data_IF_099621695697
#
_entry.id   IF_099621695697
#
_cell.length_a   1.000
_cell.length_b   1.000
_cell.length_c   1.000
_cell.angle_alpha   90.00
_cell.angle_beta   90.00
_cell.angle_gamma   90.00
#
_symmetry.space_group_name_H-M   'P 1'
#
loop_
_entity.id
_entity.type
_entity.pdbx_description
1 polymer ?
#
# COMPACT_ATOMS: atom_id res chain seq x y z
N UNK A 1 30.30 20.00 -12.69
CA UNK A 1 29.94 18.70 -11.88
C UNK A 1 30.54 19.44 -10.57
N UNK A 2 29.21 19.63 -9.64
CA UNK A 2 29.22 20.07 -8.56
C UNK A 2 30.00 19.02 -7.34
N UNK A 3 30.34 19.29 -6.79
CA UNK A 3 31.24 18.51 -5.78
C UNK A 3 29.63 17.49 -4.90
N UNK A 4 29.78 16.54 -4.99
CA UNK A 4 28.54 15.69 -4.27
C UNK A 4 28.70 15.83 -3.02
N UNK A 5 30.48 15.89 -2.52
CA UNK A 5 30.32 16.23 -0.91
C UNK A 5 29.81 17.26 -0.27
N UNK A 6 30.52 18.54 -1.46
CA UNK A 6 30.28 19.98 -0.94
C UNK A 6 28.63 19.94 -0.33
N UNK A 7 27.95 19.60 -1.50
CA UNK A 7 26.90 19.65 -1.76
C UNK A 7 25.94 18.89 -0.84
N UNK A 8 26.27 17.50 -0.14
CA UNK A 8 25.79 17.15 0.94
C UNK A 8 25.84 17.84 2.20
N UNK A 9 27.16 18.21 2.38
CA UNK A 9 27.51 18.86 3.65
C UNK A 9 26.90 20.38 3.41
N UNK A 10 26.34 21.17 2.41
CA UNK A 10 25.87 22.20 2.47
C UNK A 10 24.39 22.30 2.98
N UNK A 11 23.66 21.19 2.28
CA UNK A 11 22.66 20.72 3.20
C UNK A 11 22.37 20.25 4.45
N UNK A 12 23.75 19.59 5.03
CA UNK A 12 23.89 19.18 6.46
C UNK A 12 23.75 20.86 7.25
N UNK A 13 24.49 21.56 6.66
CA UNK A 13 24.80 23.18 7.50
C UNK A 13 23.32 23.79 7.13
N UNK A 14 22.38 23.71 6.34
CA UNK A 14 21.04 24.26 5.81
C UNK A 14 20.20 23.70 7.23
N UNK A 15 20.36 22.27 7.61
CA UNK A 15 19.25 21.82 8.91
C UNK A 15 19.43 20.24 7.88
N UNK A 16 18.89 19.76 8.26
CA UNK A 16 18.19 18.46 7.82
C UNK A 16 17.11 19.02 6.74
N UNK A 17 18.28 17.63 5.62
CA UNK A 17 16.84 17.77 4.32
C UNK A 17 16.36 16.71 4.36
N UNK A 18 15.22 15.79 3.48
CA UNK A 18 14.78 14.89 3.07
C UNK A 18 14.21 14.67 1.77
N UNK A 19 14.68 13.73 0.93
CA UNK A 19 14.88 13.61 -0.57
C UNK A 19 14.40 12.46 -1.15
N UNK A 20 14.00 12.51 -2.13
CA UNK A 20 13.01 11.46 -3.13
C UNK A 20 14.22 10.88 -4.06
N UNK A 21 15.14 9.78 -4.17
CA UNK A 21 15.82 9.46 -5.02
C UNK A 21 15.36 7.78 -5.85
N UNK A 22 15.47 8.46 -7.06
CA UNK A 22 15.09 7.63 -8.40
C UNK A 22 16.34 6.77 -8.76
N UNK A 23 16.16 5.75 -8.09
CA UNK A 23 17.24 4.13 -7.71
C UNK A 23 16.54 3.15 -7.97
N UNK A 24 15.38 3.29 -8.44
CA UNK A 24 15.01 1.98 -9.02
C UNK A 24 14.33 1.78 -10.71
N UNK A 25 14.44 0.70 -10.98
CA UNK A 25 13.90 0.22 -12.13
C UNK A 25 12.72 0.07 -12.27
N UNK A 26 12.05 0.36 -13.25
CA UNK A 26 10.78 -0.08 -13.63
C UNK A 26 10.60 -1.82 -13.80
N UNK A 27 11.69 -1.56 -14.81
CA UNK A 27 11.62 -3.23 -15.34
C UNK A 27 11.98 -4.58 -14.45
N UNK A 28 12.96 -4.15 -13.13
CA UNK A 28 13.18 -4.96 -11.85
C UNK A 28 11.80 -4.75 -10.54
N UNK A 29 10.93 -3.98 -11.04
CA UNK A 29 10.00 -4.00 -10.30
C UNK A 29 9.08 -4.64 -10.60
N UNK A 30 8.65 -4.56 -12.35
CA UNK A 30 7.79 -6.22 -13.15
C UNK A 30 8.19 -7.47 -12.97
N UNK A 31 9.62 -7.61 -12.74
CA UNK A 31 10.16 -8.67 -12.23
C UNK A 31 9.55 -9.15 -10.49
N UNK A 32 10.07 -8.64 -9.81
CA UNK A 32 9.61 -8.35 -8.45
C UNK A 32 8.29 -8.57 -8.55
N UNK A 33 7.42 -7.90 -8.71
CA UNK A 33 5.91 -7.91 -8.92
C UNK A 33 5.03 -9.55 -9.52
N UNK A 34 6.08 -9.89 -10.65
CA UNK A 34 5.41 -11.21 -11.28
C UNK A 34 5.97 -12.54 -10.59
N UNK A 35 6.47 -12.31 -9.44
CA UNK A 35 7.21 -13.30 -8.30
C UNK A 35 6.25 -13.79 -7.51
N UNK A 36 5.33 -14.79 -7.58
CA UNK A 36 4.10 -15.78 -6.39
C UNK A 36 4.50 -15.28 -5.13
N UNK A 37 5.34 -15.22 -4.19
CA UNK A 37 6.21 -14.36 -3.17
C UNK A 37 5.96 -13.52 -2.67
N UNK A 38 5.51 -12.30 -3.85
CA UNK A 38 6.25 -10.80 -3.82
C UNK A 38 4.78 -10.76 -3.03
N UNK A 39 4.79 -9.64 -1.90
CA UNK A 39 3.48 -9.20 -1.05
C UNK A 39 3.93 -7.84 -1.36
N UNK A 40 2.58 -6.87 -1.46
CA UNK A 40 2.50 -5.74 -2.02
C UNK A 40 2.59 -4.66 -0.32
N UNK A 41 3.57 -4.23 -0.66
CA UNK A 41 3.65 -2.71 0.60
C UNK A 41 4.06 -1.80 0.04
N UNK A 42 3.44 -0.09 0.68
CA UNK A 42 3.72 0.91 0.93
C UNK A 42 4.69 1.35 0.90
N UNK A 43 5.81 0.87 2.14
CA UNK A 43 6.81 1.95 2.36
C UNK A 43 6.55 3.52 2.79
N UNK A 44 5.69 3.29 2.88
CA UNK A 44 4.87 4.65 3.49
C UNK A 44 4.44 4.79 4.87
N UNK A 45 4.57 5.91 5.84
CA UNK A 45 4.24 6.33 6.85
C UNK A 45 3.06 6.52 7.27
N UNK A 46 2.42 6.80 8.41
CA UNK A 46 0.83 7.36 8.71
C UNK A 46 1.27 8.50 8.16
N UNK A 47 0.44 9.52 7.41
CA UNK A 47 -0.08 11.17 7.64
C UNK A 47 -1.34 11.57 8.05
N UNK A 48 -0.89 13.03 9.05
CA UNK A 48 -2.32 13.54 9.00
C UNK A 48 -2.87 14.22 8.41
N UNK A 49 -3.65 13.68 7.47
CA UNK A 49 -4.54 14.68 6.52
C UNK A 49 -3.89 16.29 5.91
N UNK A 50 -2.96 16.98 6.38
CA UNK A 50 -2.98 18.26 6.30
C UNK A 50 -2.16 17.93 5.25
N UNK A 51 -2.59 18.07 3.80
CA UNK A 51 -1.64 18.24 2.40
C UNK A 51 -0.61 19.63 2.63
N UNK A 52 0.64 19.26 2.41
CA UNK A 52 1.39 20.20 1.99
C UNK A 52 2.53 20.93 2.87
N UNK A 53 2.63 20.07 3.92
CA UNK A 53 3.93 20.82 4.88
C UNK A 53 5.24 20.11 4.73
N UNK A 54 5.06 18.79 4.17
CA UNK A 54 6.63 18.05 3.93
C UNK A 54 6.64 17.17 2.56
N UNK A 55 7.84 17.03 2.19
CA UNK A 55 8.35 16.35 0.82
C UNK A 55 7.92 14.82 0.72
N UNK A 56 6.64 14.27 0.61
CA UNK A 56 5.84 13.20 1.20
C UNK A 56 6.57 12.56 -0.61
N UNK A 57 6.41 10.99 -0.07
CA UNK A 57 6.71 10.00 -1.41
C UNK A 57 4.75 10.56 -2.01
N UNK A 58 4.76 9.69 -3.02
CA UNK A 58 3.18 9.50 -3.71
C UNK A 58 2.74 8.23 -3.25
N UNK A 59 3.84 6.98 -2.83
CA UNK A 59 3.34 6.12 -1.88
C UNK A 59 2.54 6.00 -0.55
N UNK A 60 2.68 7.21 0.13
CA UNK A 60 1.93 6.96 1.26
C UNK A 60 1.03 7.00 0.99
N UNK A 61 -0.38 7.42 0.32
CA UNK A 61 -1.22 7.69 -0.56
C UNK A 61 -2.05 6.90 -1.48
N UNK A 62 -1.77 6.55 -2.52
CA UNK A 62 -2.21 5.17 -3.48
C UNK A 62 -1.30 4.58 -3.65
N UNK A 63 -0.87 3.66 -3.11
CA UNK A 63 0.64 2.90 -3.44
C UNK A 63 -0.47 1.18 -3.92
N UNK A 64 -1.42 0.89 -3.27
CA UNK A 64 -2.11 0.21 -3.45
C UNK A 64 -3.18 0.24 -4.48
N UNK A 65 -3.88 1.40 -4.74
CA UNK A 65 -4.13 1.69 -5.83
C UNK A 65 -3.86 2.02 -7.24
N UNK A 66 -2.72 2.12 -6.95
CA UNK A 66 -1.49 2.03 -8.09
C UNK A 66 -1.61 0.87 -8.86
N UNK A 67 -1.42 -0.10 -8.02
CA UNK A 67 -0.85 -1.75 -8.10
C UNK A 67 -1.91 -2.25 -8.90
N UNK A 68 -3.74 -2.10 -8.74
CA UNK A 68 -4.68 -2.05 -9.05
C UNK A 68 -5.01 -1.22 -10.65
N UNK A 69 -4.51 0.28 -10.54
CA UNK A 69 -4.64 0.97 -12.20
C UNK A 69 -3.83 -0.12 -12.82
N UNK A 70 -2.34 0.72 -12.54
CA UNK A 70 -1.18 0.38 -13.23
C UNK A 70 -0.56 -0.92 -13.66
N UNK A 71 -0.40 -1.52 -12.92
CA UNK A 71 -0.32 -3.22 -12.85
C UNK A 71 -1.03 -4.32 -13.06
N UNK A 72 -2.50 -4.02 -13.08
CA UNK A 72 -3.58 -5.31 -13.00
C UNK A 72 -3.97 -4.24 -14.83
N UNK A 73 -4.60 -3.42 -14.17
CA UNK A 73 -5.49 -2.62 -15.42
C UNK A 73 -4.53 -2.57 -16.93
N UNK A 74 -3.83 -1.69 -16.60
CA UNK A 74 -3.26 -1.11 -17.87
C UNK A 74 -2.11 -1.81 -18.28
N UNK A 75 -1.50 -2.25 -17.38
CA UNK A 75 -0.13 -3.08 -17.90
C UNK A 75 -0.28 -5.15 -17.76
N UNK A 76 -1.26 -5.02 -17.33
CA UNK A 76 -1.92 -6.68 -16.86
C UNK A 76 -0.61 -7.46 -16.74
N UNK A 77 0.21 -6.98 -15.75
CA UNK A 77 1.51 -7.59 -15.27
C UNK A 77 0.77 -8.70 -13.89
N UNK A 78 -0.11 -8.13 -13.61
CA UNK A 78 -0.54 -9.29 -12.65
C UNK A 78 -2.49 -9.31 -12.73
N UNK A 79 -3.38 -10.84 -12.44
CA UNK A 79 -4.62 -11.12 -12.60
C UNK A 79 -5.03 -9.89 -11.33
N UNK A 80 -6.04 -9.60 -11.34
CA UNK A 80 -7.04 -8.73 -10.19
C UNK A 80 -7.25 -9.29 -9.02
N UNK A 81 -7.07 -10.84 -9.13
CA UNK A 81 -7.34 -11.66 -7.88
C UNK A 81 -6.02 -12.01 -7.46
N UNK A 82 -4.92 -11.94 -7.86
CA UNK A 82 -3.24 -11.81 -7.92
C UNK A 82 -2.89 -10.79 -6.73
N UNK A 83 -3.35 -10.25 -7.26
CA UNK A 83 -3.04 -8.41 -6.91
C UNK A 83 -4.11 -8.29 -5.40
N UNK A 84 -5.13 -8.43 -5.47
CA UNK A 84 -5.72 -8.77 -3.85
C UNK A 84 -5.25 -9.56 -3.14
N UNK A 85 -4.71 -11.06 -3.61
CA UNK A 85 -4.20 -12.08 -2.76
C UNK A 85 -2.88 -11.24 -2.32
N UNK A 86 -2.05 -10.82 -2.33
CA UNK A 86 -0.99 -10.22 -2.12
C UNK A 86 -0.96 -8.98 -1.51
N UNK A 87 -1.82 -8.37 -1.28
CA UNK A 87 -2.61 -6.94 -0.81
C UNK A 87 -3.05 -8.03 0.42
N UNK A 88 -4.00 -9.02 0.57
CA UNK A 88 -4.40 -9.81 1.98
C UNK A 88 -3.82 -10.33 2.41
N UNK A 89 -4.48 -11.71 1.73
CA UNK A 89 -4.38 -12.98 2.30
C UNK A 89 -2.57 -13.46 2.22
N UNK A 90 -1.77 -13.44 1.42
CA UNK A 90 -0.82 -13.37 1.61
C UNK A 90 -0.08 -13.03 2.75
N UNK A 91 0.06 -11.65 2.74
CA UNK A 91 0.56 -10.83 4.06
C UNK A 91 -0.22 -11.93 5.49
N UNK A 92 -1.31 -11.65 5.37
CA UNK A 92 -2.19 -12.21 6.99
C UNK A 92 -1.33 -13.66 6.98
N UNK A 93 -1.49 -14.32 6.12
CA UNK A 93 -1.12 -15.75 6.05
C UNK A 93 0.76 -15.70 7.16
N UNK A 94 1.30 -14.51 6.09
CA UNK A 94 2.77 -14.64 6.14
C UNK A 94 3.10 -14.35 7.60
N UNK A 95 2.21 -13.04 8.37
CA UNK A 95 2.51 -12.44 9.35
C UNK A 95 1.68 -13.15 10.78
N UNK A 96 1.04 -14.16 10.39
CA UNK A 96 -0.10 -14.84 11.24
C UNK A 96 -1.05 -14.23 11.79
N UNK A 97 -1.77 -13.60 10.92
CA UNK A 97 -2.79 -12.53 11.61
C UNK A 97 -3.71 -13.04 11.17
N UNK A 98 -4.30 -13.92 12.54
CA UNK A 98 -5.69 -14.66 12.29
C UNK A 98 -6.81 -14.38 12.04
N UNK A 99 -7.63 -15.21 11.48
CA UNK A 99 -9.10 -14.46 10.77
C UNK A 99 -9.15 -13.54 9.84
N UNK A 100 -7.62 -12.69 9.25
CA UNK A 100 -7.78 -11.71 8.45
C UNK A 100 -6.98 -12.17 7.08
N UNK A 101 -7.61 -11.46 6.10
CA UNK A 101 -6.68 -11.28 4.70
C UNK A 101 -7.96 -12.38 3.85
N UNK A 102 -9.26 -13.29 4.33
CA UNK A 102 -10.36 -13.43 3.19
C UNK A 102 -11.69 -13.03 3.83
N UNK A 103 -12.47 -13.47 3.39
CA UNK A 103 -14.00 -13.35 3.82
C UNK A 103 -14.65 -14.42 3.42
N UNK A 104 -14.74 -14.80 4.35
CA UNK A 104 -15.29 -15.86 5.13
C UNK A 104 -16.43 -15.89 6.81
N UNK A 105 -17.09 -16.22 6.72
CA UNK A 105 -17.86 -16.51 8.29
C UNK A 105 -16.99 -16.70 9.30
N UNK A 106 -17.02 -15.64 10.30
CA UNK A 106 -16.52 -15.77 11.34
C UNK A 106 -15.08 -14.84 11.27
N UNK A 107 -14.55 -14.62 10.46
CA UNK A 107 -13.86 -13.57 9.75
C UNK A 107 -13.52 -12.08 10.30
N UNK A 108 -12.61 -11.45 11.04
CA UNK A 108 -12.99 -9.90 10.97
C UNK A 108 -13.56 -9.24 9.67
N UNK A 109 -14.23 -8.37 9.67
CA UNK A 109 -15.00 -7.68 8.53
C UNK A 109 -13.81 -6.44 8.34
N UNK A 110 -12.50 -6.64 7.64
CA UNK A 110 -12.00 -6.05 6.81
C UNK A 110 -11.68 -6.10 5.55
N UNK A 111 -13.16 -5.10 5.20
CA UNK A 111 -13.78 -5.10 3.61
C UNK A 111 -13.60 -3.97 3.00
N UNK A 112 -13.06 -3.96 1.77
CA UNK A 112 -12.51 -2.87 0.69
C UNK A 112 -13.57 -3.16 -0.44
N UNK A 113 -14.42 -1.89 -0.99
CA UNK A 113 -15.36 -2.14 -2.18
C UNK A 113 -14.79 -0.90 -3.16
N UNK A 114 -14.60 -1.24 -3.99
CA UNK A 114 -14.05 -0.71 -5.18
C UNK A 114 -14.43 -0.80 -6.63
N UNK A 115 -14.31 -0.20 -7.46
CA UNK A 115 -14.49 0.08 -8.87
C UNK A 115 -13.45 -0.42 -10.02
N UNK A 116 -13.08 -1.76 -10.34
CA UNK A 116 -11.76 -1.98 -10.86
C UNK A 116 -11.19 -0.65 -11.95
N UNK A 117 -12.25 -0.25 -12.50
CA UNK A 117 -12.69 0.38 -13.83
C UNK A 117 -11.82 1.80 -13.75
N UNK A 118 -12.39 2.10 -11.79
CA UNK A 118 -12.08 3.97 -11.67
C UNK A 118 -11.13 3.88 -10.88
N UNK A 119 -10.53 2.73 -10.38
CA UNK A 119 -9.38 2.81 -9.39
C UNK A 119 -8.59 3.48 -9.45
N UNK A 120 -7.57 4.36 -9.19
CA UNK A 120 -6.65 5.17 -9.86
C UNK A 120 -5.93 5.92 -8.13
N UNK A 121 -4.71 6.41 -8.88
CA UNK A 121 -4.04 6.59 -7.53
C UNK A 121 -2.92 8.05 -8.42
N UNK A 122 -4.07 9.19 -8.14
CA UNK A 122 -3.30 10.47 -8.89
C UNK A 122 -2.26 11.01 -8.60
N UNK A 123 -1.72 10.54 -7.49
CA UNK A 123 -0.63 11.32 -6.48
C UNK A 123 0.84 11.03 -7.47
N UNK A 124 1.28 12.16 -7.67
CA UNK A 124 2.66 12.75 -8.07
C UNK A 124 4.15 12.46 -7.63
N UNK A 125 5.66 12.45 -7.92
CA UNK A 125 6.57 13.41 -7.27
C UNK A 125 6.37 14.43 -6.94
N UNK A 126 5.87 15.51 -7.87
CA UNK A 126 5.78 16.89 -7.92
C UNK A 126 4.12 17.25 -7.41
N UNK A 127 3.21 16.19 -7.10
CA UNK A 127 2.01 16.65 -5.93
C UNK A 127 1.74 15.04 -5.55
N UNK A 128 2.25 14.66 -4.39
CA UNK A 128 2.17 13.55 -4.23
C UNK A 128 0.99 13.58 -2.74
N UNK A 129 0.23 14.55 -2.85
CA UNK A 129 -1.03 14.74 -1.33
C UNK A 129 -2.14 14.80 -2.03
N UNK A 130 -2.34 12.96 -3.25
CA UNK A 130 -3.64 12.78 -3.37
C UNK A 130 -4.10 11.79 -2.90
N UNK A 131 -5.70 11.74 -2.70
CA UNK A 131 -5.84 10.54 -2.27
C UNK A 131 -6.43 9.22 -2.93
N UNK A 132 -6.16 8.19 -3.21
CA UNK A 132 -6.70 7.04 -4.12
C UNK A 132 -8.19 6.96 -4.58
N UNK A 133 -8.56 7.16 -5.41
CA UNK A 133 -9.74 7.22 -6.18
C UNK A 133 -10.60 5.74 -6.80
N UNK A 134 -11.94 5.82 -6.30
CA UNK A 134 -12.52 4.40 -7.28
C UNK A 134 -12.51 3.78 -5.84
N UNK A 135 -12.59 4.07 -4.69
CA UNK A 135 -13.15 3.22 -3.70
C UNK A 135 -14.31 3.97 -2.47
N UNK A 136 -15.37 3.02 -3.01
CA UNK A 136 -16.30 3.67 -2.54
C UNK A 136 -16.88 3.04 -1.11
N UNK A 137 -16.62 2.17 -0.59
CA UNK A 137 -16.30 2.07 1.26
C UNK A 137 -15.23 1.07 1.25
N UNK A 138 -14.70 1.61 2.80
CA UNK A 138 -13.79 0.58 3.37
C UNK A 138 -14.39 0.27 4.72
N UNK A 139 -14.38 -0.43 5.21
CA UNK A 139 -14.54 -1.15 6.64
C UNK A 139 -13.52 -2.13 7.16
N UNK A 140 -13.39 -1.59 8.62
CA UNK A 140 -12.16 -1.94 9.60
C UNK A 140 -12.62 -2.89 10.58
N UNK A 141 -12.79 -3.70 10.92
CA UNK A 141 -13.01 -4.58 12.02
C UNK A 141 -14.48 -4.23 12.43
N UNK A 142 -15.42 -4.51 11.29
CA UNK A 142 -17.05 -4.37 10.90
C UNK A 142 -17.18 -2.55 10.88
N UNK A 143 -16.47 -1.28 11.43
CA UNK A 143 -16.82 -0.14 11.51
C UNK A 143 -16.44 0.50 9.49
N UNK A 144 -17.64 1.05 9.14
CA UNK A 144 -17.34 1.96 8.41
C UNK A 144 -16.52 2.84 8.26
N UNK A 145 -15.08 3.33 7.86
CA UNK A 145 -14.24 4.28 7.75
C UNK A 145 -14.15 5.34 6.75
N UNK A 146 -14.40 4.30 5.64
CA UNK A 146 -15.35 5.31 4.32
C UNK A 146 -16.68 4.60 3.79
N UNK A 147 -17.42 5.33 3.63
CA UNK A 147 -18.69 5.49 2.88
C UNK A 147 -19.23 6.33 1.54
N UNK A 148 -19.57 5.48 0.59
CA UNK A 148 -19.73 6.67 -0.62
C UNK A 148 -18.84 7.48 -0.74
N UNK A 149 -17.58 7.17 -0.87
CA UNK A 149 -16.22 7.86 -1.17
C UNK A 149 -16.13 8.67 0.00
N UNK A 150 -16.43 9.15 0.77
CA UNK A 150 -16.33 9.87 1.98
C UNK A 150 -15.72 9.54 3.14
N UNK A 151 -14.85 10.16 4.08
CA UNK A 151 -14.95 9.54 5.70
C UNK A 151 -16.08 9.76 6.45
N UNK A 152 -15.78 8.82 7.47
CA UNK A 152 -17.08 9.17 7.90
C UNK A 152 -16.44 9.63 9.43
N UNK A 153 -15.28 9.65 9.87
CA UNK A 153 -14.47 10.18 10.88
C UNK A 153 -14.76 8.76 12.42
N UNK A 154 -14.94 7.69 11.81
CA UNK A 154 -14.65 6.50 12.35
C UNK A 154 -13.83 5.97 12.72
N UNK A 155 -13.21 5.23 13.72
CA UNK A 155 -11.73 4.75 14.02
C UNK A 155 -12.47 3.25 14.20
N UNK A 156 -12.17 2.29 13.29
CA UNK A 156 -12.11 1.18 13.71
C UNK A 156 -10.85 -0.12 13.93
N UNK A 157 -9.81 0.93 13.95
CA UNK A 157 -8.11 0.41 13.57
C UNK A 157 -7.76 -0.25 14.94
N UNK A 158 -7.12 -1.24 14.87
CA UNK A 158 -6.53 -1.81 16.35
C UNK A 158 -5.02 -2.05 16.02
N UNK A 159 -4.04 -2.22 16.64
CA UNK A 159 -3.02 -2.73 17.15
C UNK A 159 -3.24 -4.14 16.78
N UNK A 160 -2.42 -5.02 15.85
CA UNK A 160 -2.56 -5.90 15.87
C UNK A 160 -1.16 -6.51 16.02
N UNK A 161 -1.31 -8.06 16.83
CA UNK A 161 -0.17 -8.82 17.52
C UNK A 161 -0.27 -9.99 17.15
N UNK A 162 1.00 -10.82 16.66
CA UNK A 162 1.10 -12.06 15.99
C UNK A 162 0.98 -13.09 16.73
N UNK A 163 -0.09 -14.15 16.90
CA UNK A 163 -0.26 -15.48 18.17
C UNK A 163 1.05 -15.88 18.13
N UNK A 164 1.63 -16.29 19.32
CA UNK A 164 2.72 -16.85 19.64
C UNK A 164 1.91 -18.17 19.87
N UNK A 165 2.89 -19.39 18.92
CA UNK A 165 2.46 -20.47 18.97
C UNK A 165 2.16 -21.50 17.66
N UNK A 166 1.49 -20.50 16.51
CA UNK A 166 1.22 -20.72 15.40
C UNK A 166 2.58 -21.52 14.63
N UNK A 167 2.74 -22.47 14.06
CA UNK A 167 3.50 -22.23 13.15
C UNK A 167 2.80 -21.85 11.72
N UNK A 168 4.21 -21.33 11.05
CA UNK A 168 3.57 -20.86 9.44
C UNK A 168 2.60 -22.36 8.72
N UNK A 169 2.00 -21.48 8.62
CA UNK A 169 1.19 -22.97 7.06
C UNK A 169 1.86 -23.08 6.01
N UNK A 170 1.96 -24.46 6.01
CA UNK A 170 2.46 -24.46 4.48
C UNK A 170 2.29 -24.15 3.40
N UNK A 171 3.45 -23.83 2.49
CA UNK A 171 3.24 -22.71 1.22
C UNK A 171 2.16 -23.75 0.73
N UNK A 172 1.78 -22.78 -0.58
CA UNK A 172 0.11 -22.99 -1.21
C UNK A 172 1.47 -24.00 -2.50
N UNK A 173 0.42 -24.95 -2.79
CA UNK A 173 1.02 -25.61 -4.38
C UNK A 173 1.73 -24.82 -4.92
N UNK A 174 2.52 -25.27 -5.53
CA UNK A 174 2.64 -25.22 -6.75
C UNK A 174 2.11 -25.02 -8.04
N UNK A 175 1.76 -24.63 -8.88
CA UNK A 175 0.64 -24.28 -10.00
C UNK A 175 1.44 -24.23 -11.08
#
# INVERSE_FOLDING_TARGET
MEDQIETILGIHRQGSGSGVFHGMSEEDLKKFLSHPLTMIASDGGPRSGKPGSDASHPRSYGNNARVLARYVREQKILTLEEAVRRMTSLPARTFRLPDRGTLRPGAFADIVIFDPEKVNDPATFDDPHHCAEGFSDVIVNGVPVIRAGQLTGERGGGALRATPGLSAPPPPPAS
#
